data_IF_524257728053
#
_entry.id   IF_524257728053
#
_cell.length_a   1.000
_cell.length_b   1.000
_cell.length_c   1.000
_cell.angle_alpha   90.00
_cell.angle_beta   90.00
_cell.angle_gamma   90.00
#
_symmetry.space_group_name_H-M   'P 1'
#
loop_
_entity.id
_entity.type
_entity.pdbx_description
1 polymer ?
#
# COMPACT_ATOMS: atom_id res chain seq x y z
N UNK A 1 1.33 2.39 -7.42
CA UNK A 1 2.62 3.33 -7.65
C UNK A 1 2.42 4.41 -6.18
N UNK A 2 3.28 4.01 -5.15
CA UNK A 2 3.27 5.09 -3.83
C UNK A 2 3.92 6.60 -4.79
N UNK A 3 3.46 7.52 -4.77
CA UNK A 3 4.16 8.88 -5.14
C UNK A 3 5.29 8.94 -3.84
N UNK A 4 6.11 8.93 -3.78
CA UNK A 4 6.98 9.15 -2.77
C UNK A 4 8.03 10.41 -3.00
N UNK A 5 7.58 11.91 -2.33
CA UNK A 5 8.39 12.44 -2.30
C UNK A 5 9.65 13.20 -0.98
N UNK A 6 10.60 12.70 -1.90
CA UNK A 6 11.98 13.16 -0.70
C UNK A 6 12.48 13.94 -0.73
N UNK A 7 12.69 14.72 0.70
CA UNK A 7 13.30 16.11 0.48
C UNK A 7 14.41 16.25 1.53
N UNK A 8 15.63 16.90 0.86
CA UNK A 8 16.91 17.12 2.01
C UNK A 8 16.28 18.13 3.13
N UNK A 9 16.11 17.80 4.49
CA UNK A 9 15.73 17.96 5.43
C UNK A 9 16.77 19.56 5.52
N UNK A 10 18.09 19.83 5.60
CA UNK A 10 19.19 20.23 5.69
C UNK A 10 18.89 21.87 4.89
N UNK A 11 18.18 21.58 3.93
CA UNK A 11 18.27 22.49 2.45
C UNK A 11 16.63 23.43 2.67
N UNK A 12 15.98 22.58 3.87
CA UNK A 12 14.69 23.64 4.26
C UNK A 12 14.73 23.91 5.44
N UNK A 13 13.69 24.94 5.69
CA UNK A 13 13.04 25.59 6.78
C UNK A 13 11.72 24.70 7.62
N UNK A 14 12.31 24.22 8.76
CA UNK A 14 10.73 23.31 9.24
C UNK A 14 9.94 23.80 8.89
N UNK A 15 9.46 25.08 9.01
CA UNK A 15 8.00 25.58 8.61
C UNK A 15 7.53 25.28 6.62
N UNK A 16 9.04 25.51 5.98
CA UNK A 16 8.55 24.77 4.72
C UNK A 16 7.52 23.42 4.49
N UNK A 17 9.41 22.84 5.26
CA UNK A 17 8.27 21.28 5.50
C UNK A 17 7.16 20.65 5.88
N UNK A 18 6.91 21.83 7.27
CA UNK A 18 5.58 21.24 7.87
C UNK A 18 4.66 22.09 6.61
N UNK A 19 4.33 23.05 6.30
CA UNK A 19 3.78 23.86 5.10
C UNK A 19 3.40 22.45 4.06
N UNK A 20 4.27 22.29 3.18
CA UNK A 20 4.82 21.25 1.86
C UNK A 20 4.00 20.40 2.16
N UNK A 21 4.23 19.30 3.35
CA UNK A 21 3.34 18.50 4.01
C UNK A 21 2.30 18.40 4.31
N UNK A 22 1.51 19.66 4.82
CA UNK A 22 0.02 20.01 4.60
C UNK A 22 -0.51 20.35 3.06
N UNK A 23 -0.20 20.67 2.25
CA UNK A 23 -0.30 20.88 0.68
C UNK A 23 -0.11 20.04 0.29
N UNK A 24 0.28 18.79 -0.07
CA UNK A 24 0.61 17.68 -0.75
C UNK A 24 -0.58 16.78 -0.14
N UNK A 25 -1.21 16.62 1.41
CA UNK A 25 -2.24 15.87 2.33
C UNK A 25 -3.92 16.74 1.48
N UNK A 26 -3.61 18.00 1.45
CA UNK A 26 -4.80 18.94 1.16
C UNK A 26 -4.97 18.61 -0.34
N UNK A 27 -3.92 17.98 -1.38
CA UNK A 27 -4.40 17.80 -2.89
C UNK A 27 -5.17 16.04 -2.83
N UNK A 28 -4.63 15.32 -1.90
CA UNK A 28 -4.92 13.96 -2.01
C UNK A 28 -6.30 13.88 -2.68
N UNK A 29 -7.51 14.45 -1.83
CA UNK A 29 -8.67 13.65 -2.01
C UNK A 29 -9.11 14.57 -3.95
N UNK A 30 -8.45 15.49 -3.89
CA UNK A 30 -8.63 16.03 -5.56
C UNK A 30 -7.75 14.80 -6.13
N UNK A 31 -6.62 14.00 -5.91
CA UNK A 31 -6.29 13.51 -6.74
C UNK A 31 -6.80 11.85 -6.44
N UNK A 32 -7.33 11.63 -6.03
CA UNK A 32 -7.83 10.11 -5.79
C UNK A 32 -9.61 10.59 -6.52
N UNK A 33 -10.05 11.74 -6.53
CA UNK A 33 -11.35 11.94 -7.17
C UNK A 33 -11.05 11.86 -8.98
N UNK A 34 -9.97 12.32 -9.62
CA UNK A 34 -9.24 12.22 -10.40
C UNK A 34 -9.01 10.87 -11.28
N UNK A 35 -8.11 9.69 -10.02
CA UNK A 35 -7.91 8.19 -10.33
C UNK A 35 -9.42 7.93 -10.57
N UNK A 36 -10.51 8.04 -9.55
CA UNK A 36 -12.01 6.98 -9.80
C UNK A 36 -12.38 8.02 -11.17
N UNK A 37 -12.43 9.09 -11.47
CA UNK A 37 -13.49 9.44 -12.39
C UNK A 37 -12.79 8.67 -13.60
N UNK A 38 -11.07 8.30 -13.84
CA UNK A 38 -10.50 8.21 -14.69
C UNK A 38 -10.67 6.24 -15.14
N UNK A 39 -10.86 5.66 -13.77
CA UNK A 39 -11.27 4.43 -13.08
C UNK A 39 -12.87 3.89 -14.22
N UNK A 40 -13.89 4.81 -13.91
CA UNK A 40 -15.21 5.12 -14.69
C UNK A 40 -14.97 5.34 -16.42
N UNK A 41 -13.90 5.72 -16.67
CA UNK A 41 -13.78 5.74 -18.38
C UNK A 41 -13.44 4.40 -18.67
N UNK A 42 -13.08 3.42 -18.10
CA UNK A 42 -12.36 2.03 -18.81
C UNK A 42 -13.84 1.23 -18.64
N UNK A 43 -14.02 0.73 -19.84
CA UNK A 43 -15.22 0.06 -20.44
C UNK A 43 -15.20 -1.33 -19.49
N UNK A 44 -16.66 -1.65 -19.09
CA UNK A 44 -16.03 -3.24 -18.03
C UNK A 44 -16.06 -4.45 -18.53
N UNK A 45 -16.00 -4.44 -20.10
CA UNK A 45 -15.67 -5.03 -20.72
C UNK A 45 -13.75 -5.72 -20.83
N UNK A 46 -13.16 -4.78 -20.19
CA UNK A 46 -11.60 -4.75 -19.77
C UNK A 46 -11.46 -5.02 -18.28
N UNK A 47 -12.36 -4.87 -17.32
CA UNK A 47 -12.14 -5.01 -15.92
C UNK A 47 -12.16 -6.93 -16.06
N UNK A 48 -11.16 -7.66 -15.39
CA UNK A 48 -10.67 -8.79 -15.02
C UNK A 48 -11.20 -9.33 -13.90
N UNK A 49 -12.59 -9.39 -13.52
CA UNK A 49 -12.50 -10.21 -12.15
C UNK A 49 -11.93 -11.83 -11.80
N UNK A 50 -11.17 -11.66 -10.52
CA UNK A 50 -10.51 -12.34 -10.23
C UNK A 50 -11.29 -13.19 -8.79
N UNK A 51 -11.52 -14.30 -9.48
CA UNK A 51 -12.62 -15.80 -8.72
C UNK A 51 -11.32 -15.94 -7.41
N UNK A 52 -12.31 -16.14 -6.18
CA UNK A 52 -12.20 -16.28 -5.35
C UNK A 52 -10.97 -17.37 -4.69
N UNK A 53 -10.66 -18.33 -6.06
CA UNK A 53 -9.59 -19.29 -5.65
C UNK A 53 -8.88 -18.27 -6.34
N UNK A 54 -8.66 -17.57 -7.08
CA UNK A 54 -7.25 -17.07 -7.59
C UNK A 54 -6.91 -16.00 -6.65
N UNK A 55 -7.95 -15.85 -5.86
CA UNK A 55 -7.55 -14.15 -5.12
C UNK A 55 -6.97 -14.88 -3.61
N UNK A 56 -7.32 -15.87 -3.48
CA UNK A 56 -6.39 -16.93 -1.50
C UNK A 56 -5.13 -17.10 -2.60
N UNK A 57 -4.62 -17.92 -3.68
CA UNK A 57 -3.61 -18.11 -4.31
C UNK A 57 -2.62 -16.97 -4.36
N UNK A 58 -3.40 -15.56 -4.78
CA UNK A 58 -2.34 -14.53 -4.95
C UNK A 58 -2.29 -14.25 -3.28
N UNK A 59 -3.15 -14.16 -2.30
CA UNK A 59 -2.50 -13.88 -1.00
C UNK A 59 -1.62 -14.50 -0.44
N UNK A 60 -1.89 -15.67 -1.00
CA UNK A 60 -0.64 -17.17 -0.45
C UNK A 60 0.54 -16.61 -1.05
N UNK A 61 0.65 -16.54 -2.40
CA UNK A 61 2.30 -16.00 -3.08
C UNK A 61 2.51 -14.73 -2.72
N UNK A 62 1.47 -13.18 -2.67
CA UNK A 62 2.50 -12.24 -1.96
C UNK A 62 2.65 -12.45 -0.54
N UNK A 63 2.25 -12.89 0.36
CA UNK A 63 2.98 -13.52 1.44
C UNK A 63 4.43 -14.20 1.89
N UNK A 64 4.19 -15.24 0.84
CA UNK A 64 5.55 -15.75 0.60
C UNK A 64 6.49 -14.68 0.08
N UNK A 65 6.12 -14.04 -0.62
CA UNK A 65 7.21 -13.23 -1.85
C UNK A 65 7.89 -12.11 -0.25
N UNK A 66 6.65 -11.93 0.65
CA UNK A 66 7.02 -10.20 1.52
C UNK A 66 8.30 -11.27 2.66
N UNK A 67 7.73 -12.71 2.66
CA UNK A 67 8.67 -13.40 3.70
C UNK A 67 10.33 -13.93 3.10
N UNK A 68 10.08 -13.72 2.17
CA UNK A 68 11.53 -14.19 1.64
C UNK A 68 11.81 -13.03 0.69
N UNK A 69 11.77 -12.05 0.77
CA UNK A 69 12.18 -10.31 0.88
C UNK A 69 12.35 -9.55 2.50
N UNK A 70 12.09 -10.49 3.50
CA UNK A 70 12.70 -10.07 4.93
C UNK A 70 13.64 -10.93 4.61
N UNK A 71 13.49 -12.12 4.68
CA UNK A 71 14.80 -13.14 4.76
C UNK A 71 15.97 -12.95 4.23
N UNK A 72 16.02 -12.37 3.23
CA UNK A 72 17.11 -12.10 1.84
C UNK A 72 17.22 -10.24 2.48
N UNK A 73 16.82 -9.86 3.74
CA UNK A 73 17.21 -8.46 4.33
C UNK A 73 16.87 -7.65 3.37
N UNK A 74 16.06 -7.63 2.10
CA UNK A 74 15.28 -6.58 1.26
C UNK A 74 14.50 -5.52 2.44
N UNK A 75 13.63 -6.35 3.22
CA UNK A 75 12.08 -6.17 3.89
C UNK A 75 12.42 -6.04 5.83
N UNK A 76 12.09 -4.67 5.76
CA UNK A 76 12.68 -5.08 7.26
C UNK A 76 11.24 -5.55 7.97
N UNK A 77 11.26 -6.31 9.27
CA UNK A 77 10.47 -7.23 9.79
C UNK A 77 9.05 -6.40 10.60
N UNK A 78 9.86 -5.91 11.11
CA UNK A 78 8.95 -4.76 12.31
C UNK A 78 8.09 -3.70 10.87
N UNK A 79 8.40 -3.03 10.01
CA UNK A 79 7.78 -2.64 8.71
C UNK A 79 6.57 -3.47 8.49
N UNK A 80 6.80 -5.30 8.13
CA UNK A 80 6.13 -6.30 7.91
C UNK A 80 4.62 -6.61 8.40
N UNK A 81 5.74 -6.37 10.51
CA UNK A 81 4.56 -6.94 11.23
C UNK A 81 3.56 -6.03 11.02
N UNK A 82 3.97 -4.32 10.92
CA UNK A 82 2.81 -2.89 11.21
C UNK A 82 1.74 -2.73 9.95
N UNK A 83 2.38 -3.49 8.86
CA UNK A 83 1.39 -3.56 7.73
C UNK A 83 0.31 -4.52 7.77
N UNK A 84 1.04 -6.07 8.29
CA UNK A 84 0.22 -7.27 8.82
C UNK A 84 -0.70 -6.24 9.46
N UNK A 85 -0.53 -6.29 10.45
CA UNK A 85 -1.62 -5.63 11.64
C UNK A 85 -2.45 -4.82 10.95
N UNK A 86 -2.28 -3.88 10.18
CA UNK A 86 -2.90 -2.36 9.40
C UNK A 86 -4.20 -3.48 8.47
N UNK A 87 -3.52 -4.79 7.68
CA UNK A 87 -4.52 -5.35 6.83
C UNK A 87 -5.81 -6.61 7.96
N UNK A 88 -5.24 -6.71 8.79
CA UNK A 88 -5.75 -8.00 9.78
C UNK A 88 -6.48 -7.31 10.29
N UNK A 89 -6.50 -5.68 10.61
CA UNK A 89 -7.50 -5.04 10.95
C UNK A 89 -8.66 -4.65 9.88
N UNK A 90 -8.08 -4.15 8.89
CA UNK A 90 -9.25 -4.56 7.70
C UNK A 90 -9.95 -5.70 7.22
N UNK A 91 -9.50 -6.96 7.02
CA UNK A 91 -9.88 -7.77 7.56
C UNK A 91 -9.21 -8.80 7.75
N UNK A 92 -9.86 -9.75 9.09
CA UNK A 92 -9.59 -10.29 9.63
C UNK A 92 -9.42 -11.71 9.11
N UNK A 93 -10.12 -12.53 8.16
CA UNK A 93 -10.54 -13.64 7.29
C UNK A 93 -9.14 -14.09 7.14
N UNK A 94 -8.23 -12.76 6.31
CA UNK A 94 -6.50 -13.50 5.43
C UNK A 94 -6.04 -14.26 6.47
N UNK A 95 -5.78 -15.33 5.84
CA UNK A 95 -4.49 -16.36 6.38
C UNK A 95 -3.61 -16.02 6.98
N UNK A 96 -2.59 -14.71 6.66
CA UNK A 96 -1.74 -14.03 6.90
C UNK A 96 -1.86 -13.85 8.93
N UNK A 97 -3.21 -13.44 9.09
CA UNK A 97 -4.19 -12.94 10.30
C UNK A 97 -3.68 -14.27 11.74
N UNK A 98 -4.54 -15.04 11.12
CA UNK A 98 -4.23 -16.80 11.59
C UNK A 98 -2.55 -17.22 12.09
N UNK A 99 -1.79 -16.89 10.96
CA UNK A 99 -0.44 -17.40 10.90
C UNK A 99 0.46 -16.33 10.52
N UNK A 100 1.11 -15.52 11.71
CA UNK A 100 1.93 -14.56 11.67
C UNK A 100 3.31 -14.69 10.88
N UNK A 101 3.42 -15.11 10.07
CA UNK A 101 4.99 -15.50 9.05
C UNK A 101 5.80 -14.31 9.06
N UNK A 102 5.34 -13.00 9.29
CA UNK A 102 6.26 -11.61 8.79
C UNK A 102 6.65 -10.93 10.09
#
# INVERSE_FOLDING_TARGET
LSLQLIVRKKDFSEDFLAKSRAAALAGYDRAMGAVGNAEKDIPEKHWIEISDEDRARYDQMFLDVRVELRDNKVYDGNALRLMRQARCKKDATRAECAQPRE
#
